data_IF_480639822264
#
_entry.id   IF_480639822264
#
_cell.length_a   1.000
_cell.length_b   1.000
_cell.length_c   1.000
_cell.angle_alpha   90.00
_cell.angle_beta   90.00
_cell.angle_gamma   90.00
#
_symmetry.space_group_name_H-M   'P 1'
#
loop_
_entity.id
_entity.type
_entity.pdbx_description
1 polymer ?
#
# COMPACT_ATOMS: atom_id res chain seq x y z
N UNK A 1 35.89 32.23 32.89
CA UNK A 1 34.26 31.55 33.44
C UNK A 1 33.52 32.48 32.77
N UNK A 2 33.34 33.65 32.48
CA UNK A 2 31.92 34.20 31.75
C UNK A 2 31.83 33.96 30.63
N UNK A 3 32.38 33.76 29.54
CA UNK A 3 32.51 32.85 28.32
C UNK A 3 31.47 31.77 28.42
N UNK A 4 32.21 30.85 28.88
CA UNK A 4 31.53 29.64 29.41
C UNK A 4 29.98 29.96 29.98
N UNK A 5 29.77 30.85 30.59
CA UNK A 5 28.22 31.23 31.25
C UNK A 5 27.14 31.53 30.32
N UNK A 6 28.09 32.77 29.73
CA UNK A 6 27.36 33.15 27.89
C UNK A 6 26.94 31.86 27.21
N UNK A 7 27.73 30.92 26.62
CA UNK A 7 27.74 29.84 25.96
C UNK A 7 26.23 29.23 26.70
N UNK A 8 26.45 28.35 28.14
CA UNK A 8 25.24 27.59 28.68
C UNK A 8 24.23 28.25 28.28
N UNK A 9 24.14 29.52 28.81
CA UNK A 9 22.64 30.11 29.09
C UNK A 9 21.91 30.41 27.11
N UNK A 10 22.80 30.87 26.39
CA UNK A 10 22.73 31.15 24.96
C UNK A 10 21.96 29.41 24.80
N UNK A 11 22.79 28.26 24.99
CA UNK A 11 22.28 27.19 24.48
C UNK A 11 20.66 26.58 25.11
N UNK A 12 20.48 27.26 26.72
CA UNK A 12 19.36 26.57 27.44
C UNK A 12 18.25 27.96 26.62
N UNK A 13 18.68 28.88 26.34
CA UNK A 13 17.79 29.64 25.95
C UNK A 13 16.59 29.17 24.47
N UNK A 14 18.08 28.77 23.58
CA UNK A 14 17.74 28.51 22.56
C UNK A 14 17.27 26.49 22.11
N UNK A 15 17.28 26.25 23.32
CA UNK A 15 16.33 24.85 23.71
C UNK A 15 14.93 25.24 24.30
N UNK A 16 14.89 26.47 25.06
CA UNK A 16 13.23 26.54 25.53
C UNK A 16 12.88 27.15 24.48
N UNK A 17 13.22 28.07 23.15
CA UNK A 17 12.61 28.43 22.06
C UNK A 17 12.34 27.02 21.73
N UNK A 18 13.11 26.48 21.02
CA UNK A 18 12.92 25.29 20.19
C UNK A 18 11.51 24.41 20.95
N UNK A 19 11.78 24.04 21.93
CA UNK A 19 10.80 23.21 22.98
C UNK A 19 9.22 24.22 23.09
N UNK A 20 9.33 25.54 22.99
CA UNK A 20 8.21 26.11 22.89
C UNK A 20 7.76 26.65 21.51
N UNK A 21 8.76 26.65 20.46
CA UNK A 21 8.12 26.26 18.88
C UNK A 21 7.44 25.02 18.59
N UNK A 22 7.92 24.07 19.59
CA UNK A 22 7.56 22.51 18.79
C UNK A 22 6.38 22.55 19.76
N UNK A 23 5.89 22.71 20.88
CA UNK A 23 4.37 23.27 21.74
C UNK A 23 3.44 23.69 21.09
N UNK A 24 3.68 25.26 20.78
CA UNK A 24 2.92 25.81 19.78
C UNK A 24 2.60 25.22 18.30
N UNK A 25 3.30 24.77 17.62
CA UNK A 25 3.48 23.81 16.35
C UNK A 25 2.49 22.50 16.63
N UNK A 26 2.58 21.59 17.86
CA UNK A 26 2.09 20.23 18.42
C UNK A 26 0.50 20.79 18.62
N UNK A 27 0.36 21.89 19.55
CA UNK A 27 -1.12 22.19 20.28
C UNK A 27 -2.22 22.38 19.27
N UNK A 28 -1.59 22.68 18.05
CA UNK A 28 -3.33 23.22 17.13
C UNK A 28 -4.15 21.52 16.41
N UNK A 29 -2.49 20.25 16.36
CA UNK A 29 -2.72 19.47 16.19
C UNK A 29 -3.07 18.26 17.44
N UNK A 30 -2.97 18.84 18.34
CA UNK A 30 -3.22 17.72 19.85
C UNK A 30 -5.27 18.47 19.38
N UNK A 31 -5.15 19.77 19.83
CA UNK A 31 -6.88 20.31 19.59
C UNK A 31 -7.38 19.48 18.32
N UNK A 32 -6.69 19.36 17.34
CA UNK A 32 -7.44 18.40 16.22
C UNK A 32 -7.83 17.33 16.82
N UNK A 33 -7.04 16.45 17.10
CA UNK A 33 -7.41 15.18 17.76
C UNK A 33 -8.15 15.05 19.39
N UNK A 34 -8.29 16.06 19.56
CA UNK A 34 -9.28 15.78 21.00
C UNK A 34 -10.52 16.16 20.53
N UNK A 35 -10.65 17.03 19.46
CA UNK A 35 -12.06 17.14 19.03
C UNK A 35 -12.48 16.71 17.69
N UNK A 36 -11.72 15.73 17.03
CA UNK A 36 -11.98 15.22 15.43
C UNK A 36 -12.57 13.74 16.46
N UNK A 37 -12.12 13.41 17.44
CA UNK A 37 -12.83 11.97 18.38
C UNK A 37 -14.33 12.46 18.61
N UNK A 38 -14.73 13.47 19.00
CA UNK A 38 -16.21 13.49 18.95
C UNK A 38 -17.19 13.87 17.61
N UNK A 39 -16.58 14.09 16.96
CA UNK A 39 -17.75 14.87 15.38
C UNK A 39 -16.79 14.67 13.87
N UNK A 40 -16.00 13.35 13.42
CA UNK A 40 -15.93 13.70 12.33
C UNK A 40 -17.34 13.43 11.63
N UNK A 41 -17.76 14.60 11.17
CA UNK A 41 -18.91 14.16 10.28
C UNK A 41 -18.15 13.58 8.58
N UNK A 42 -19.10 13.20 7.95
CA UNK A 42 -18.46 12.96 6.33
C UNK A 42 -17.84 14.01 5.83
N UNK A 43 -18.61 15.39 5.97
CA UNK A 43 -17.99 16.54 5.20
C UNK A 43 -16.39 17.02 5.72
N UNK A 44 -16.42 16.66 7.28
CA UNK A 44 -15.10 17.12 7.56
C UNK A 44 -13.75 16.55 6.57
N UNK A 45 -14.08 14.62 7.27
CA UNK A 45 -13.22 13.79 6.97
C UNK A 45 -13.08 14.16 4.84
N UNK A 46 -14.15 14.29 4.18
CA UNK A 46 -14.02 14.60 2.70
C UNK A 46 -13.13 15.99 2.38
N UNK A 47 -13.18 16.78 3.29
CA UNK A 47 -12.21 18.03 3.41
C UNK A 47 -10.50 18.17 3.74
N UNK A 48 -10.81 16.65 4.60
CA UNK A 48 -9.19 16.47 5.33
C UNK A 48 -8.84 15.08 3.81
N UNK A 49 -9.19 14.21 3.66
CA UNK A 49 -9.04 13.77 1.37
C UNK A 49 -8.32 14.47 0.99
N UNK A 50 -9.07 15.74 0.90
CA UNK A 50 -9.08 16.65 -0.26
C UNK A 50 -7.74 17.58 -0.16
N UNK A 51 -7.43 17.66 1.08
CA UNK A 51 -6.07 18.93 1.49
C UNK A 51 -4.99 17.27 1.33
N UNK A 52 -5.35 15.96 1.93
CA UNK A 52 -4.06 15.48 1.82
C UNK A 52 -3.80 14.62 0.06
N UNK A 53 -4.83 14.84 -0.55
CA UNK A 53 -4.25 15.21 -2.07
C UNK A 53 -3.84 15.99 -2.67
N UNK A 54 -3.89 17.43 -2.33
CA UNK A 54 -3.01 18.31 -2.50
C UNK A 54 -2.08 17.95 -2.00
N UNK A 55 -1.51 17.36 -0.41
CA UNK A 55 -0.31 17.48 0.11
C UNK A 55 0.27 16.09 -0.77
N UNK A 56 -0.08 15.11 -0.83
CA UNK A 56 0.58 14.31 -1.90
C UNK A 56 1.27 14.38 -3.29
N UNK A 57 0.23 15.08 -3.81
CA UNK A 57 0.72 16.14 -5.16
C UNK A 57 1.33 17.08 -5.34
N UNK A 58 1.44 17.16 -4.06
CA UNK A 58 2.98 18.79 -3.84
C UNK A 58 4.13 17.93 -3.37
N UNK A 59 4.26 16.69 -2.60
CA UNK A 59 5.20 15.81 -2.25
C UNK A 59 5.87 15.04 -3.66
N UNK A 60 5.12 14.77 -4.72
CA UNK A 60 5.47 13.87 -5.66
C UNK A 60 6.48 15.19 -6.32
N UNK A 61 6.08 16.55 -6.21
CA UNK A 61 7.13 17.14 -7.03
C UNK A 61 7.88 18.25 -6.77
N UNK A 62 7.82 18.14 -5.29
CA UNK A 62 9.34 19.05 -4.55
C UNK A 62 10.62 18.77 -4.79
N UNK A 63 11.08 19.80 -4.97
CA UNK A 63 12.69 19.39 -5.32
C UNK A 63 13.00 18.53 -3.73
N UNK A 64 13.85 17.19 -3.68
CA UNK A 64 14.18 16.59 -2.67
C UNK A 64 15.34 16.88 -1.89
N UNK A 65 16.62 17.88 -2.75
CA UNK A 65 17.84 18.12 -2.79
C UNK A 65 18.50 17.27 -2.38
N UNK A 66 18.35 15.66 -2.94
CA UNK A 66 19.02 14.58 -2.36
C UNK A 66 18.47 13.32 -1.41
N UNK A 67 17.15 14.16 -0.67
CA UNK A 67 16.93 13.26 0.28
C UNK A 67 15.02 12.54 -0.11
N UNK A 68 15.37 11.85 -0.86
CA UNK A 68 14.56 11.35 -2.06
C UNK A 68 14.14 10.01 -1.10
N UNK A 69 14.62 9.29 -0.35
CA UNK A 69 14.12 8.53 0.54
C UNK A 69 13.97 9.10 1.93
N UNK A 70 13.86 10.08 2.37
CA UNK A 70 13.49 10.63 3.95
C UNK A 70 11.83 11.17 3.41
N UNK A 71 12.11 11.68 2.34
CA UNK A 71 10.35 12.25 2.05
C UNK A 71 9.64 10.27 1.81
N UNK A 72 10.02 9.97 0.89
CA UNK A 72 9.78 8.13 0.81
C UNK A 72 9.30 7.66 2.53
N UNK A 73 10.30 7.76 3.55
CA UNK A 73 10.03 7.19 4.59
C UNK A 73 8.84 7.83 5.28
N UNK A 74 9.18 9.32 5.23
CA UNK A 74 7.84 10.31 5.69
C UNK A 74 6.71 10.03 5.32
N UNK A 75 6.38 9.73 3.78
CA UNK A 75 5.22 9.52 3.19
C UNK A 75 4.35 8.13 3.55
N UNK A 76 5.17 7.27 3.61
CA UNK A 76 5.36 6.11 4.84
C UNK A 76 4.57 5.55 5.91
N UNK A 77 5.57 6.89 7.26
CA UNK A 77 4.76 6.71 7.46
C UNK A 77 3.33 7.56 8.04
N UNK A 78 2.67 8.38 7.25
CA UNK A 78 1.51 9.13 6.78
C UNK A 78 0.63 7.95 6.70
N UNK A 79 1.02 7.14 5.32
CA UNK A 79 0.50 5.74 5.03
C UNK A 79 -0.18 5.30 5.87
N UNK A 80 0.93 4.53 7.03
CA UNK A 80 0.37 3.99 8.03
C UNK A 80 -0.71 4.06 8.93
N UNK A 81 -0.33 5.64 9.34
CA UNK A 81 -1.55 6.16 10.17
C UNK A 81 -2.47 6.22 9.00
N UNK A 82 -3.15 6.43 7.97
CA UNK A 82 -4.15 6.64 6.80
C UNK A 82 -4.86 5.62 7.14
N UNK A 83 -3.54 4.15 7.25
CA UNK A 83 -4.23 2.47 6.36
C UNK A 83 -5.10 2.23 8.02
N UNK A 84 -4.42 2.62 9.23
CA UNK A 84 -4.78 2.25 10.28
C UNK A 84 -5.94 2.80 10.94
N UNK A 85 -6.05 3.95 10.91
CA UNK A 85 -7.48 5.22 10.96
C UNK A 85 -9.03 4.03 11.00
N UNK A 86 -9.10 3.27 11.13
CA UNK A 86 -10.12 2.55 10.72
C UNK A 86 -11.67 2.76 10.89
N UNK A 87 -12.07 4.16 11.59
CA UNK A 87 -12.83 4.50 11.78
C UNK A 87 -12.93 5.38 10.85
N UNK A 88 -12.30 6.53 10.28
CA UNK A 88 -11.96 6.97 8.98
C UNK A 88 -12.09 5.87 7.73
N UNK A 89 -11.55 4.97 7.59
CA UNK A 89 -11.96 4.15 6.63
C UNK A 89 -12.39 3.46 6.11
N UNK A 90 -13.58 3.11 7.47
CA UNK A 90 -14.95 2.61 7.33
C UNK A 90 -15.70 3.49 6.54
N UNK A 91 -15.77 5.11 6.76
CA UNK A 91 -16.44 5.73 6.04
C UNK A 91 -16.39 6.14 5.02
N UNK A 92 -14.97 6.23 4.33
CA UNK A 92 -14.42 6.70 3.27
C UNK A 92 -13.21 5.45 2.66
N UNK A 93 -13.27 4.75 2.68
CA UNK A 93 -12.43 3.67 2.27
C UNK A 93 -11.15 3.96 2.36
N UNK A 94 -10.15 2.95 0.86
CA UNK A 94 -8.57 3.19 0.90
C UNK A 94 -8.54 3.70 -0.52
N UNK A 95 -8.98 4.33 -0.82
CA UNK A 95 -9.18 5.13 -2.42
C UNK A 95 -7.91 5.68 -2.45
N UNK A 96 -7.20 6.12 -1.39
CA UNK A 96 -6.03 7.04 -1.61
C UNK A 96 -4.56 6.31 -1.17
N UNK A 97 -4.74 4.80 -0.94
CA UNK A 97 -3.70 4.18 -1.36
C UNK A 97 -2.37 3.85 -2.51
N UNK A 98 -2.94 4.05 -3.70
CA UNK A 98 -2.29 4.22 -4.91
C UNK A 98 -1.72 5.44 -4.91
N UNK A 99 -2.07 6.87 -4.40
CA UNK A 99 -1.27 7.54 -4.15
C UNK A 99 -0.24 8.11 -3.38
N UNK A 100 -0.40 7.40 -2.02
CA UNK A 100 0.59 6.89 -0.95
C UNK A 100 1.63 6.11 -1.79
N UNK A 101 1.51 4.87 -2.69
CA UNK A 101 2.43 4.31 -3.19
C UNK A 101 3.36 4.91 -4.27
N UNK A 102 2.42 5.88 -4.90
CA UNK A 102 3.03 6.31 -6.14
C UNK A 102 3.80 6.99 -5.73
N UNK A 103 3.72 8.23 -4.51
CA UNK A 103 4.66 8.91 -4.17
C UNK A 103 6.00 8.40 -3.21
N UNK A 104 5.88 7.43 -2.50
CA UNK A 104 7.03 6.64 -1.80
C UNK A 104 7.53 5.72 -3.55
N UNK A 105 7.06 5.48 -4.28
CA UNK A 105 7.87 4.49 -5.34
C UNK A 105 8.41 5.51 -6.24
N UNK A 106 8.20 6.57 -6.37
CA UNK A 106 8.84 7.39 -7.40
C UNK A 106 10.12 8.20 -7.07
N UNK A 107 10.09 8.25 -5.38
CA UNK A 107 11.23 9.04 -4.71
C UNK A 107 12.12 7.87 -4.61
N UNK A 108 11.52 6.55 -3.27
CA UNK A 108 12.46 5.75 -3.41
C UNK A 108 11.90 4.40 -3.99
N UNK A 109 12.09 3.94 -5.14
CA UNK A 109 11.79 2.79 -6.11
C UNK A 109 12.14 1.36 -5.12
N UNK A 110 13.17 1.67 -4.80
CA UNK A 110 13.85 0.38 -4.10
C UNK A 110 13.68 0.69 -2.26
N UNK A 111 12.20 1.07 -1.74
CA UNK A 111 11.61 0.64 -0.41
C UNK A 111 10.86 -0.42 -0.48
N UNK A 112 11.57 -1.57 0.04
CA UNK A 112 10.62 -2.77 -0.09
C UNK A 112 9.39 -3.15 0.56
N UNK A 113 9.56 -2.23 1.71
CA UNK A 113 7.99 -2.52 2.43
C UNK A 113 7.22 -1.64 1.81
N UNK A 114 6.63 -1.10 1.21
CA UNK A 114 6.15 -0.09 0.47
C UNK A 114 4.90 -1.43 -0.78
N UNK A 115 6.12 -2.52 -1.44
CA UNK A 115 5.81 -2.85 -2.36
C UNK A 115 4.59 -4.08 -1.65
N UNK A 116 4.79 -4.76 -0.23
CA UNK A 116 4.27 -5.56 0.08
C UNK A 116 2.56 -4.28 0.46
N UNK A 117 3.26 -3.71 1.80
CA UNK A 117 1.76 -3.19 2.31
C UNK A 117 0.95 -2.04 1.16
N UNK A 118 1.58 -1.10 0.65
CA UNK A 118 0.78 -0.80 -0.57
C UNK A 118 0.43 -1.57 -1.99
N UNK A 119 0.98 -2.48 -2.14
CA UNK A 119 0.26 -3.45 -3.08
C UNK A 119 -0.95 -4.02 -2.27
N UNK A 120 -0.84 -4.73 -1.00
CA UNK A 120 -1.90 -5.22 -0.86
C UNK A 120 -2.89 -3.65 -0.41
N UNK A 121 -2.89 -3.34 0.69
CA UNK A 121 -3.25 -1.79 0.81
C UNK A 121 -4.31 -1.24 -0.70
N UNK A 122 -3.37 -1.10 -2.05
CA UNK A 122 -4.00 -0.86 -3.33
C UNK A 122 -5.15 -1.96 -3.80
N UNK A 123 -4.51 -3.05 -4.21
CA UNK A 123 -5.23 -3.95 -4.60
C UNK A 123 -6.19 -5.06 -3.83
N UNK A 124 -6.25 -5.09 -2.59
CA UNK A 124 -6.95 -5.51 -1.61
C UNK A 124 -8.11 -4.76 -0.98
N UNK A 125 -7.56 -3.49 -0.27
CA UNK A 125 -8.72 -2.40 -0.04
C UNK A 125 -9.00 -1.70 -0.80
N UNK A 126 -8.61 -0.98 -1.65
CA UNK A 126 -8.74 -0.20 -2.37
C UNK A 126 -9.49 -0.63 -3.68
N UNK A 127 -9.72 -2.07 -4.00
CA UNK A 127 -9.85 -2.80 -5.15
C UNK A 127 -9.19 -2.04 -6.28
N UNK A 128 -7.99 -1.78 -6.22
CA UNK A 128 -7.71 -1.18 -7.62
C UNK A 128 -6.45 -1.69 -8.00
N UNK A 129 -6.11 -3.14 -8.33
CA UNK A 129 -4.95 -3.75 -8.69
C UNK A 129 -4.50 -3.50 -9.86
N UNK A 130 -4.96 -2.92 -10.48
CA UNK A 130 -4.17 -2.44 -12.39
C UNK A 130 -3.52 -1.33 -11.96
N UNK A 131 -3.59 -0.12 -10.89
CA UNK A 131 -2.84 0.64 -10.44
C UNK A 131 -1.77 -0.01 -9.46
N UNK A 132 -1.95 -0.91 -8.52
CA UNK A 132 -1.13 -1.78 -7.84
C UNK A 132 -0.16 -2.00 -8.80
N UNK A 133 -0.18 -2.77 -10.11
CA UNK A 133 0.62 -3.62 -10.51
C UNK A 133 1.57 -2.15 -11.58
N UNK A 134 0.60 -0.95 -12.23
CA UNK A 134 1.61 -0.37 -12.81
C UNK A 134 2.34 0.64 -12.15
N UNK A 135 2.45 0.79 -11.01
CA UNK A 135 3.25 1.47 -10.41
C UNK A 135 4.36 0.21 -10.00
N UNK A 136 4.24 -0.73 -9.72
CA UNK A 136 5.66 -1.98 -9.27
C UNK A 136 6.06 -1.93 -10.78
N UNK A 137 5.41 -1.89 -11.65
CA UNK A 137 5.88 -2.17 -12.78
C UNK A 137 7.32 -0.91 -13.62
N UNK A 138 6.60 0.34 -13.06
CA UNK A 138 7.37 1.20 -13.24
C UNK A 138 8.27 1.27 -12.34
N UNK A 139 8.59 0.82 -10.90
CA UNK A 139 9.58 1.03 -9.97
C UNK A 139 10.68 -0.53 -10.23
N UNK A 140 10.21 -1.83 -10.69
CA UNK A 140 11.44 -2.60 -10.84
C UNK A 140 11.95 -2.60 -12.02
N UNK A 141 12.35 -1.14 -12.83
CA UNK A 141 13.36 -0.99 -13.62
C UNK A 141 14.50 -0.46 -12.56
N UNK A 142 14.32 0.04 -11.42
CA UNK A 142 15.33 -0.02 -10.77
C UNK A 142 15.72 -0.32 -9.81
N UNK A 143 15.22 -1.45 -9.85
CA UNK A 143 15.70 -2.86 -8.80
C UNK A 143 16.59 -4.18 -9.68
N UNK A 144 17.31 -4.69 -9.05
CA UNK A 144 18.21 -5.62 -8.95
C UNK A 144 18.21 -6.78 -8.70
N UNK A 145 18.48 -8.11 -8.85
CA UNK A 145 18.46 -9.36 -7.54
C UNK A 145 19.14 -9.52 -6.24
N UNK A 146 20.26 -8.58 -5.95
CA UNK A 146 20.94 -8.04 -4.94
C UNK A 146 20.51 -6.92 -4.78
N UNK A 147 20.03 -6.08 -5.38
CA UNK A 147 20.03 -4.50 -4.77
C UNK A 147 18.86 -3.88 -5.26
N UNK A 148 17.99 -3.19 -3.59
CA UNK A 148 18.48 -3.62 -2.45
C UNK A 148 18.10 -5.65 -2.39
N UNK A 149 18.57 -6.08 -0.71
CA UNK A 149 18.25 -7.33 -0.79
C UNK A 149 17.19 -7.35 -0.71
N UNK A 150 16.49 -9.15 -1.03
CA UNK A 150 15.48 -9.50 -1.35
C UNK A 150 14.58 -8.55 -1.98
N UNK A 151 15.13 -7.93 -3.53
CA UNK A 151 14.03 -7.26 -4.14
C UNK A 151 13.31 -8.33 -5.13
N UNK A 152 13.14 -9.60 -5.07
CA UNK A 152 12.42 -10.45 -5.51
C UNK A 152 10.98 -10.51 -5.24
N UNK A 153 10.89 -10.21 -3.82
CA UNK A 153 9.39 -10.09 -3.38
C UNK A 153 8.64 -8.68 -3.83
N UNK A 154 9.07 -8.08 -4.45
CA UNK A 154 8.61 -7.00 -5.28
C UNK A 154 8.07 -7.46 -7.09
N UNK A 155 8.77 -8.62 -7.44
CA UNK A 155 7.97 -9.14 -8.44
C UNK A 155 7.05 -10.09 -7.83
N UNK A 156 7.22 -11.05 -6.86
CA UNK A 156 6.33 -11.95 -6.18
C UNK A 156 5.12 -11.15 -5.83
N UNK A 157 5.05 -10.00 -5.29
CA UNK A 157 3.52 -9.38 -5.23
C UNK A 157 3.05 -8.87 -6.16
N UNK A 158 3.71 -8.03 -7.28
CA UNK A 158 3.45 -7.96 -8.59
C UNK A 158 2.44 -9.49 -9.19
N UNK A 159 3.49 -10.60 -8.97
CA UNK A 159 2.76 -11.59 -9.83
C UNK A 159 1.56 -12.02 -9.02
N UNK A 160 1.21 -11.69 -7.54
CA UNK A 160 -0.10 -12.15 -6.50
C UNK A 160 -0.61 -11.41 -7.54
N UNK A 161 -0.73 -10.16 -7.58
CA UNK A 161 -1.44 -9.14 -7.75
C UNK A 161 -2.38 -9.56 -9.13
N UNK A 162 -1.45 -9.59 -10.66
CA UNK A 162 -1.28 -9.78 -11.65
C UNK A 162 -2.30 -11.56 -11.66
N UNK A 163 -2.28 -12.19 -11.07
CA UNK A 163 -2.76 -13.51 -11.00
C UNK A 163 -4.14 -13.63 -9.76
N UNK A 164 -4.28 -13.12 -9.00
CA UNK A 164 -5.31 -13.19 -8.09
C UNK A 164 -6.52 -12.36 -8.54
N UNK A 165 -6.07 -11.23 -9.35
CA UNK A 165 -7.31 -9.91 -9.30
C UNK A 165 -7.42 -9.92 -10.59
N UNK A 166 -6.47 -9.60 -11.68
CA UNK A 166 -6.56 -9.39 -12.59
C UNK A 166 -7.01 -11.23 -13.93
N UNK A 167 -6.61 -12.11 -13.04
CA UNK A 167 -6.38 -13.52 -13.63
C UNK A 167 -5.41 -13.24 -15.06
N UNK A 168 -4.37 -12.40 -14.93
CA UNK A 168 -3.15 -12.60 -16.00
C UNK A 168 -2.17 -13.74 -15.27
N UNK A 169 -2.55 -15.23 -15.60
CA UNK A 169 -1.68 -16.15 -15.39
C UNK A 169 -0.34 -15.67 -16.53
N UNK A 170 -0.52 -15.47 -17.60
CA UNK A 170 0.89 -15.12 -18.68
C UNK A 170 1.77 -14.06 -17.69
N UNK A 171 0.89 -12.93 -17.52
CA UNK A 171 1.60 -11.74 -16.44
C UNK A 171 2.30 -12.46 -15.74
N UNK A 172 1.69 -12.98 -14.41
CA UNK A 172 1.78 -13.43 -13.55
C UNK A 172 3.00 -14.65 -13.40
N UNK A 173 3.07 -15.42 -14.33
CA UNK A 173 4.05 -16.29 -15.01
C UNK A 173 5.41 -15.90 -15.04
N UNK A 174 5.20 -14.65 -15.83
CA UNK A 174 6.68 -13.89 -15.86
C UNK A 174 7.32 -13.06 -14.64
N UNK A 175 5.92 -12.90 -13.90
CA UNK A 175 6.67 -12.45 -12.77
C UNK A 175 7.27 -13.44 -11.53
N UNK A 176 6.72 -14.83 -11.64
CA UNK A 176 7.17 -15.68 -10.66
C UNK A 176 8.63 -16.23 -10.86
N UNK A 177 8.37 -16.51 -12.39
CA UNK A 177 9.96 -16.99 -13.35
C UNK A 177 10.96 -15.90 -12.73
N UNK A 178 10.87 -14.57 -12.88
CA UNK A 178 11.39 -13.34 -12.20
C UNK A 178 12.08 -13.50 -10.87
N UNK A 179 11.35 -13.48 -9.87
CA UNK A 179 11.08 -14.16 -8.16
C UNK A 179 11.77 -15.29 -8.32
N UNK A 180 11.74 -16.26 -8.98
CA UNK A 180 12.30 -17.60 -9.08
C UNK A 180 13.95 -17.45 -9.62
N UNK A 181 13.99 -16.17 -10.51
CA UNK A 181 15.44 -16.34 -11.46
C UNK A 181 16.08 -15.45 -10.14
N UNK A 182 15.58 -14.04 -8.92
CA UNK A 182 15.85 -13.18 -8.59
C UNK A 182 16.21 -13.91 -7.05
N UNK A 183 15.66 -14.06 -6.41
CA UNK A 183 16.01 -15.16 -5.37
C UNK A 183 16.72 -16.11 -5.58
N UNK A 184 17.02 -16.94 -6.37
CA UNK A 184 18.01 -18.18 -6.46
C UNK A 184 19.80 -17.46 -6.49
N UNK A 185 19.78 -15.91 -6.62
CA UNK A 185 21.00 -15.56 -6.17
C UNK A 185 21.31 -14.98 -5.17
N UNK A 186 20.32 -15.61 -3.99
CA UNK A 186 21.05 -15.15 -2.55
C UNK A 186 21.00 -16.84 -2.03
N UNK A 187 21.72 -17.28 -1.29
CA UNK A 187 22.59 -18.17 -0.73
C UNK A 187 21.38 -18.53 1.24
N UNK A 188 20.40 -17.55 1.21
CA UNK A 188 19.73 -17.88 2.85
C UNK A 188 18.42 -18.92 2.37
N UNK A 189 18.50 -19.40 3.54
CA UNK A 189 17.12 -20.66 3.28
C UNK A 189 15.43 -19.73 2.67
N UNK A 190 15.51 -18.78 3.54
CA UNK A 190 14.38 -17.95 3.00
C UNK A 190 14.30 -17.72 1.22
N UNK A 191 15.35 -17.29 0.75
CA UNK A 191 15.22 -17.17 -0.70
C UNK A 191 15.47 -18.35 -1.55
N UNK A 192 15.59 -19.49 -1.01
CA UNK A 192 15.75 -20.84 -2.12
C UNK A 192 14.37 -21.31 -1.49
N UNK A 193 13.38 -21.38 -0.37
CA UNK A 193 12.25 -21.67 -0.34
C UNK A 193 11.28 -20.75 -0.86
N UNK A 194 11.91 -19.14 -1.43
CA UNK A 194 10.64 -18.33 -2.33
C UNK A 194 11.54 -18.85 -4.02
N UNK A 195 12.27 -19.50 -3.99
CA UNK A 195 12.71 -19.86 -5.68
C UNK A 195 11.76 -20.94 -5.38
N UNK A 196 11.77 -21.67 -5.14
CA UNK A 196 11.35 -23.25 -4.99
C UNK A 196 9.81 -23.27 -5.41
N UNK A 197 9.10 -22.27 -4.45
CA UNK A 197 7.69 -22.17 -4.44
C UNK A 197 7.16 -21.60 -5.47
N UNK A 198 7.89 -20.32 -5.84
CA UNK A 198 7.91 -19.50 -7.57
C UNK A 198 8.14 -20.60 -8.35
N UNK A 199 8.67 -21.48 -8.32
CA UNK A 199 8.88 -21.92 -9.85
C UNK A 199 7.61 -22.98 -9.57
N UNK A 200 7.35 -23.52 -8.23
CA UNK A 200 5.99 -24.52 -8.22
C UNK A 200 4.92 -24.21 -8.74
N UNK A 201 4.96 -23.08 -8.40
CA UNK A 201 3.89 -21.41 -8.95
C UNK A 201 4.01 -21.59 -10.63
N UNK A 202 5.29 -21.11 -10.75
CA UNK A 202 4.85 -21.34 -12.84
C UNK A 202 4.57 -22.84 -13.22
N UNK A 203 5.17 -23.87 -12.74
CA UNK A 203 4.63 -25.31 -13.01
C UNK A 203 2.75 -25.36 -13.08
N UNK A 204 2.25 -25.25 -12.17
CA UNK A 204 1.07 -24.99 -12.09
C UNK A 204 0.32 -24.46 -12.97
N UNK A 205 0.87 -23.03 -13.19
CA UNK A 205 0.23 -21.95 -13.91
C UNK A 205 0.19 -22.24 -15.69
N UNK A 206 1.23 -23.30 -15.79
CA UNK A 206 1.59 -23.92 -17.27
C UNK A 206 0.30 -25.13 -17.53
N UNK A 207 0.14 -25.76 -16.14
CA UNK A 207 -1.37 -26.23 -16.57
C UNK A 207 -2.73 -26.60 -16.33
N UNK A 208 -3.13 -24.94 -15.38
CA UNK A 208 -4.46 -24.71 -14.84
C UNK A 208 -3.99 -22.95 -14.60
N UNK A 209 -4.11 -21.89 -15.77
CA UNK A 209 -3.92 -21.00 -15.65
C UNK A 209 -4.27 -20.32 -14.99
N UNK A 210 -5.99 -20.21 -14.82
CA UNK A 210 -7.02 -19.60 -14.68
C UNK A 210 -7.97 -20.15 -13.63
N UNK A 211 -7.30 -20.38 -12.06
CA UNK A 211 -8.59 -20.67 -11.42
C UNK A 211 -9.48 -19.46 -11.03
N UNK A 212 -11.16 -19.07 -11.36
CA UNK A 212 -12.13 -18.80 -11.32
C UNK A 212 -12.56 -18.48 -10.03
N UNK A 213 -12.36 -19.85 -9.01
CA UNK A 213 -12.32 -19.89 -7.79
C UNK A 213 -11.85 -19.02 -6.83
N UNK A 214 -9.94 -19.26 -7.38
CA UNK A 214 -9.04 -18.31 -6.14
C UNK A 214 -9.48 -17.21 -6.71
N UNK A 215 -9.91 -16.14 -7.87
CA UNK A 215 -10.55 -15.10 -8.31
C UNK A 215 -11.39 -14.78 -7.74
N UNK A 216 -12.96 -15.16 -7.19
CA UNK A 216 -14.11 -15.27 -6.72
C UNK A 216 -13.37 -15.06 -5.25
N UNK A 217 -12.98 -15.63 -4.47
CA UNK A 217 -12.39 -16.16 -2.89
C UNK A 217 -11.79 -14.66 -3.14
N UNK A 218 -10.58 -14.06 -3.93
CA UNK A 218 -9.75 -12.72 -3.48
C UNK A 218 -10.81 -11.55 -3.97
N UNK A 219 -11.82 -11.29 -4.80
CA UNK A 219 -12.94 -10.10 -5.02
C UNK A 219 -14.01 -10.43 -3.84
N UNK A 220 -14.05 -11.64 -3.26
CA UNK A 220 -14.88 -11.61 -2.11
C UNK A 220 -13.67 -10.92 -0.52
N UNK A 221 -12.33 -11.38 -0.73
CA UNK A 221 -11.77 -10.35 0.60
C UNK A 221 -11.90 -8.91 0.25
N UNK A 222 -11.48 -8.54 -1.10
CA UNK A 222 -11.97 -6.74 -1.45
C UNK A 222 -13.56 -6.48 -0.63
N UNK A 223 -14.13 -7.43 -1.18
CA UNK A 223 -15.70 -7.15 -0.50
C UNK A 223 -15.84 -6.92 1.07
N UNK A 224 -15.34 -7.16 1.73
CA UNK A 224 -15.23 -8.01 2.95
C UNK A 224 -14.45 -6.50 3.97
N UNK A 225 -13.64 -6.16 2.89
CA UNK A 225 -12.29 -4.94 3.83
C UNK A 225 -12.72 -3.74 3.77
N UNK A 226 -14.24 -3.33 4.01
CA UNK A 226 -14.57 -2.39 4.74
C UNK A 226 -14.64 -1.02 3.17
N UNK A 227 -14.63 -1.47 2.36
CA UNK A 227 -14.40 -0.42 1.04
C UNK A 227 -15.28 0.60 0.98
N UNK A 228 -14.91 1.29 -0.15
CA UNK A 228 -15.71 2.66 -0.37
C UNK A 228 -17.29 1.60 -1.29
N UNK A 229 -17.88 2.74 -1.43
CA UNK A 229 -19.11 2.39 -2.50
C UNK A 229 -18.70 2.06 -3.97
N UNK A 230 -17.34 2.83 -4.45
CA UNK A 230 -16.89 2.15 -5.92
C UNK A 230 -16.27 1.32 -6.19
N UNK A 231 -15.70 0.91 -4.84
CA UNK A 231 -14.66 -0.36 -4.93
C UNK A 231 -15.94 -1.31 -4.81
N UNK A 232 -16.79 -1.29 -3.91
CA UNK A 232 -17.42 -2.62 -3.44
C UNK A 232 -18.61 -2.54 -4.81
N UNK A 233 -18.92 -1.79 -5.28
CA UNK A 233 -19.52 -2.35 -6.75
C UNK A 233 -18.64 -3.07 -7.76
N UNK A 234 -17.44 -2.46 -8.02
CA UNK A 234 -16.22 -2.97 -8.77
C UNK A 234 -16.19 -4.64 -8.32
N UNK A 235 -15.82 -4.90 -7.09
CA UNK A 235 -15.90 -6.08 -6.25
C UNK A 235 -16.75 -7.29 -6.40
N UNK A 236 -18.11 -6.48 -6.55
CA UNK A 236 -19.54 -7.00 -7.13
C UNK A 236 -19.15 -7.57 -8.21
N UNK A 237 -18.98 -6.28 -9.01
CA UNK A 237 -18.95 -7.30 -10.74
C UNK A 237 -18.02 -7.87 -11.22
N UNK A 238 -17.17 -7.80 -10.56
CA UNK A 238 -15.50 -8.73 -10.59
C UNK A 238 -16.04 -10.15 -10.26
N UNK A 239 -16.85 -10.18 -9.23
CA UNK A 239 -17.36 -12.00 -8.75
C UNK A 239 -18.43 -12.48 -9.88
N UNK A 240 -19.65 -11.36 -10.00
CA UNK A 240 -20.35 -11.87 -11.38
C UNK A 240 -20.21 -12.23 -12.19
N UNK A 241 -18.85 -11.64 -12.55
CA UNK A 241 -18.32 -11.65 -14.49
C UNK A 241 -17.74 -12.87 -14.03
N UNK A 242 -17.26 -13.33 -13.16
CA UNK A 242 -16.46 -14.79 -12.89
C UNK A 242 -17.77 -15.78 -12.58
N UNK A 243 -18.78 -15.66 -12.71
CA UNK A 243 -20.32 -16.79 -12.69
C UNK A 243 -20.79 -17.07 -11.67
N UNK A 244 -19.87 -16.19 -10.00
CA UNK A 244 -20.25 -16.38 -8.91
C UNK A 244 -21.97 -14.96 -9.10
N UNK A 245 -22.89 -15.25 -7.67
CA UNK A 245 -23.80 -14.77 -7.31
C UNK A 245 -23.42 -13.80 -6.38
N UNK A 246 -23.51 -12.18 -6.35
CA UNK A 246 -23.51 -12.05 -4.65
C UNK A 246 -24.85 -11.76 -4.23
N UNK A 247 -25.12 -12.19 -3.00
CA UNK A 247 -26.81 -11.85 -2.29
C UNK A 247 -26.20 -11.37 -1.32
N UNK A 248 -26.90 -10.48 -0.90
CA UNK A 248 -26.61 -9.33 0.49
C UNK A 248 -27.84 -9.65 1.28
N UNK A 249 -27.19 -10.42 2.29
CA UNK A 249 -28.14 -10.79 3.45
C UNK A 249 -27.61 -9.85 4.43
N UNK A 250 -28.52 -9.80 5.95
CA UNK A 250 -28.54 -9.03 7.22
C UNK A 250 -27.20 -9.38 7.80
N UNK A 251 -26.90 -10.45 7.47
CA UNK A 251 -25.46 -10.97 8.16
C UNK A 251 -24.18 -10.64 7.08
N UNK A 252 -24.16 -10.16 5.95
CA UNK A 252 -23.15 -9.54 5.16
C UNK A 252 -23.64 -10.33 3.74
N UNK A 253 -22.24 -9.90 2.70
CA UNK A 253 -22.35 -10.83 1.49
C UNK A 253 -22.46 -12.03 1.33
N UNK A 254 -23.55 -12.98 0.79
CA UNK A 254 -23.48 -14.31 0.51
C UNK A 254 -23.06 -14.44 -0.72
N UNK A 255 -21.59 -15.41 -1.15
CA UNK A 255 -21.22 -15.57 -2.29
C UNK A 255 -21.92 -17.06 -2.56
N UNK A 256 -22.62 -16.88 -3.89
CA UNK A 256 -23.13 -18.72 -4.37
C UNK A 256 -21.91 -18.78 -5.48
N UNK A 257 -20.93 -19.72 -5.61
CA UNK A 257 -19.95 -19.96 -6.22
C UNK A 257 -20.76 -20.63 -7.53
N UNK A 258 -19.50 -20.68 -8.51
CA UNK A 258 -20.54 -21.18 -9.77
C UNK A 258 -20.09 -22.71 -9.59
N UNK A 259 -20.48 -23.81 -10.72
CA UNK A 259 -20.88 -25.17 -10.67
C UNK A 259 -19.04 -25.42 -10.65
N UNK A 260 -18.44 -25.01 -11.62
CA UNK A 260 -17.11 -25.48 -12.25
C UNK A 260 -16.00 -24.18 -12.19
N UNK A 261 -15.02 -24.38 -12.07
CA UNK A 261 -13.89 -23.29 -12.70
C UNK A 261 -14.06 -23.67 -14.16
#
# INVERSE_FOLDING_TARGET
>A
MFALYRQTIGASLTVCLCMLGVGLMQYPQLQKLLNSRETSSLETLEAEIKAEKIRLNLLKQIPSFGYDNLIADWVYINFLQYFGDDEARSKIGYSFSPEYFEVILERDPRFLAAYLSLSTSTSLYAGLPERSIDLMKQSLQFLSPKLPEKSYYAWRYKGIDELLFLGDSQAAKKSFIKTADWASQSSDEESKLIAYNSQKTTEFLNRNPNSKIARISTWTMVLNNGVDEKSRKRAIREIETLGAKVVSTPQGNKIIMPAKD
#
